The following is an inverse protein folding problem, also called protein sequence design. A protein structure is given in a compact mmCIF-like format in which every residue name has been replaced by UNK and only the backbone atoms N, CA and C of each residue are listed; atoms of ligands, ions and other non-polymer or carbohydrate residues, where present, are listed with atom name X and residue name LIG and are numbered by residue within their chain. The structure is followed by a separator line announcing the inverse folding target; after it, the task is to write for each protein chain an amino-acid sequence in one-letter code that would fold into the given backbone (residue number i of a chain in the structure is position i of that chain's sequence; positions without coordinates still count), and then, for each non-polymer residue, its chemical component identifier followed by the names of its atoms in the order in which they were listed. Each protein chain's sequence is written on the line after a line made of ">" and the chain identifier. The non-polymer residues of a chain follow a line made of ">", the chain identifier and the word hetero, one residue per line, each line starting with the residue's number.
data_IF_358979098294
#
_entry.id   IF_358979098294
#
_cell.length_a   1.000
_cell.length_b   1.000
_cell.length_c   1.000
_cell.angle_alpha   90.00
_cell.angle_beta   90.00
_cell.angle_gamma   90.00
#
_symmetry.space_group_name_H-M   'P 1'
#
loop_
_entity.id
_entity.type
_entity.pdbx_description
1 polymer ?
#
# COMPACT_ATOMS: atom_id res chain seq x y z
N UNK A 1 -3.04 15.31 -11.28
CA UNK A 1 -1.55 14.86 -10.90
C UNK A 1 -0.29 14.88 -11.40
N UNK A 2 0.66 15.12 -10.80
CA UNK A 2 2.13 15.86 -10.90
C UNK A 2 2.63 14.35 -11.12
N UNK A 3 2.79 14.00 -12.15
CA UNK A 3 3.99 13.00 -12.56
C UNK A 3 5.36 12.80 -11.17
N UNK A 4 5.74 13.55 -10.73
CA UNK A 4 6.36 12.70 -9.59
C UNK A 4 5.34 12.24 -8.24
N UNK A 5 4.39 12.86 -8.10
CA UNK A 5 3.39 12.16 -7.23
C UNK A 5 2.55 10.90 -7.90
N UNK A 6 2.59 10.30 -8.67
CA UNK A 6 2.00 9.11 -9.78
C UNK A 6 3.43 8.47 -8.73
N UNK A 7 4.61 8.65 -9.50
CA UNK A 7 5.91 7.26 -9.27
C UNK A 7 6.12 7.67 -7.66
N UNK A 8 5.75 8.66 -6.70
CA UNK A 8 5.84 8.32 -5.30
C UNK A 8 4.79 7.17 -4.73
N UNK A 9 3.65 7.43 -5.02
CA UNK A 9 2.93 6.52 -4.72
C UNK A 9 2.73 5.07 -5.43
N UNK A 10 3.57 4.79 -6.71
CA UNK A 10 3.90 3.41 -7.08
C UNK A 10 5.24 2.93 -6.44
N UNK A 11 6.16 3.76 -6.03
CA UNK A 11 7.01 3.16 -5.51
C UNK A 11 6.92 2.31 -4.29
N UNK A 12 5.76 3.10 -3.42
CA UNK A 12 5.15 3.01 -1.78
C UNK A 12 4.05 1.73 -2.10
N UNK A 13 3.27 1.81 -2.92
CA UNK A 13 2.81 0.32 -3.58
C UNK A 13 3.94 -0.93 -3.84
N UNK A 14 4.94 -0.45 -4.54
CA UNK A 14 6.01 -1.46 -4.60
C UNK A 14 6.40 -2.24 -3.79
N UNK A 15 6.78 -1.42 -2.89
CA UNK A 15 7.37 -1.58 -1.08
C UNK A 15 6.45 -2.04 -0.08
N UNK A 16 5.21 -2.01 -0.40
CA UNK A 16 4.00 -2.38 0.13
C UNK A 16 4.03 -4.02 -0.10
N UNK A 17 4.27 -4.16 -1.56
CA UNK A 17 3.49 -5.42 -1.95
C UNK A 17 4.82 -6.32 -2.04
N UNK A 18 6.16 -5.91 -2.09
CA UNK A 18 7.40 -6.70 -1.78
C UNK A 18 7.09 -6.96 0.21
N UNK A 19 7.23 -6.05 1.06
CA UNK A 19 7.13 -6.81 2.46
C UNK A 19 5.63 -7.64 3.04
N UNK A 20 4.48 -7.76 1.93
CA UNK A 20 3.20 -8.43 2.05
C UNK A 20 4.06 -10.07 1.50
N UNK A 21 4.46 -10.09 0.41
CA UNK A 21 4.99 -10.68 0.04
C UNK A 21 5.73 -11.69 0.39
N UNK A 22 7.06 -11.21 0.83
CA UNK A 22 8.24 -11.73 1.74
C UNK A 22 7.63 -12.24 3.16
N UNK A 23 6.92 -11.51 3.62
CA UNK A 23 5.91 -12.20 5.19
C UNK A 23 4.91 -13.49 5.06
N UNK A 24 4.41 -13.61 3.69
CA UNK A 24 3.59 -14.66 3.13
C UNK A 24 4.39 -15.95 2.64
N UNK A 25 4.99 -15.66 2.07
CA UNK A 25 5.95 -16.77 1.65
C UNK A 25 7.34 -17.22 2.34
N UNK A 26 7.56 -16.36 3.57
CA UNK A 26 8.18 -16.71 4.44
C UNK A 26 8.03 -17.75 5.81
N UNK A 27 6.23 -17.56 6.08
CA UNK A 27 5.67 -18.16 6.90
C UNK A 27 4.73 -19.33 6.35
N UNK A 28 4.44 -19.90 4.99
CA UNK A 28 4.12 -20.88 4.29
C UNK A 28 4.66 -22.17 4.46
N UNK A 29 5.80 -22.22 4.42
CA UNK A 29 6.95 -23.56 4.24
C UNK A 29 6.70 -24.68 4.93
N UNK A 30 6.11 -25.28 6.00
CA UNK A 30 5.71 -25.98 7.06
C UNK A 30 5.08 -26.32 6.59
N UNK A 31 5.07 -27.79 6.33
CA UNK A 31 3.96 -29.01 6.53
C UNK A 31 3.59 -29.11 7.96
N UNK A 32 2.33 -28.70 8.07
CA UNK A 32 1.60 -28.34 9.49
C UNK A 32 0.20 -27.37 9.49
N UNK A 33 -0.70 -28.12 9.78
CA UNK A 33 -2.13 -27.38 10.22
C UNK A 33 -1.15 -25.88 10.99
N UNK A 34 -1.83 -24.71 10.29
CA UNK A 34 -0.65 -23.26 11.26
C UNK A 34 -1.53 -23.47 12.53
N UNK A 35 -0.91 -23.27 13.56
CA UNK A 35 -1.70 -22.83 14.80
C UNK A 35 -2.17 -21.71 15.04
N UNK A 36 -2.97 -21.50 15.99
CA UNK A 36 -3.94 -20.33 16.02
C UNK A 36 -3.33 -19.07 16.42
N UNK A 37 -2.04 -18.76 17.02
CA UNK A 37 -1.25 -18.16 17.10
C UNK A 37 -0.62 -17.44 15.86
N UNK A 38 -0.29 -18.36 14.74
CA UNK A 38 0.35 -18.24 13.45
C UNK A 38 -0.93 -17.29 12.73
N UNK A 39 -2.21 -17.72 12.94
CA UNK A 39 -3.48 -17.20 11.93
C UNK A 39 -3.93 -15.81 12.40
N UNK A 40 -3.63 -15.52 13.90
CA UNK A 40 -3.74 -14.28 14.46
C UNK A 40 -2.46 -13.36 13.78
N UNK A 41 -1.08 -13.61 13.53
CA UNK A 41 -0.50 -12.86 13.33
C UNK A 41 -0.92 -12.80 11.79
N UNK A 42 -1.28 -13.43 11.12
CA UNK A 42 -1.39 -13.45 9.63
C UNK A 42 -2.80 -12.42 9.30
N UNK A 43 -3.69 -12.83 10.46
CA UNK A 43 -4.66 -12.02 10.30
C UNK A 43 -4.19 -10.23 10.65
N UNK A 44 -3.77 -10.07 11.71
CA UNK A 44 -2.64 -8.87 11.77
C UNK A 44 -1.95 -8.40 10.61
N UNK A 45 -0.85 -9.05 10.08
CA UNK A 45 -0.52 -8.85 8.74
C UNK A 45 -1.06 -8.31 7.74
N UNK A 46 -2.38 -8.66 7.43
CA UNK A 46 -3.33 -8.56 6.20
C UNK A 46 -4.00 -7.29 6.42
N UNK A 47 -4.02 -7.43 8.25
CA UNK A 47 -4.90 -6.40 8.67
C UNK A 47 -3.89 -4.86 8.13
N UNK A 48 -2.78 -5.04 8.92
CA UNK A 48 -1.95 -3.67 8.53
C UNK A 48 -1.92 -3.37 6.83
N UNK A 49 -1.64 -4.04 6.40
CA UNK A 49 -1.35 -4.12 4.45
C UNK A 49 -2.94 -3.42 4.17
N UNK A 50 -3.96 -3.87 4.87
CA UNK A 50 -5.48 -3.42 3.71
C UNK A 50 -5.55 -1.84 4.16
N UNK A 51 -5.21 -1.63 5.36
CA UNK A 51 -5.20 -0.29 6.04
C UNK A 51 -3.96 0.32 5.24
N UNK A 52 -2.96 0.23 5.09
CA UNK A 52 -2.13 1.16 4.60
C UNK A 52 -2.41 1.08 3.07
N UNK A 53 -2.83 0.08 2.44
CA UNK A 53 -3.06 0.22 1.14
C UNK A 53 -4.51 0.97 0.29
N UNK A 54 -4.95 1.21 1.59
CA UNK A 54 -6.42 2.09 1.76
C UNK A 54 -5.91 3.35 1.71
N UNK A 55 -4.84 3.58 2.40
CA UNK A 55 -4.43 4.77 2.71
C UNK A 55 -3.64 5.57 1.40
N UNK A 56 -3.07 4.57 0.54
CA UNK A 56 -2.57 4.90 -0.83
C UNK A 56 -3.26 4.76 -1.94
N UNK A 57 -4.14 4.27 -1.79
CA UNK A 57 -5.18 4.11 -3.01
C UNK A 57 -6.13 5.70 -2.95
N UNK A 58 -6.58 5.98 -1.25
CA UNK A 58 -6.93 7.56 -0.84
C UNK A 58 -6.04 8.12 -1.65
N UNK A 59 -5.12 8.67 -1.20
CA UNK A 59 -4.36 9.65 -1.88
C UNK A 59 -4.14 9.74 -3.43
N UNK A 60 -3.86 8.82 -3.91
CA UNK A 60 -4.04 8.35 -5.13
C UNK A 60 -5.55 9.31 -6.05
N UNK A 61 -6.70 9.07 -5.45
CA UNK A 61 -7.52 9.31 -5.73
C UNK A 61 -7.97 10.65 -5.20
N UNK A 62 -7.46 11.51 -4.49
CA UNK A 62 -7.69 12.84 -4.23
C UNK A 62 -6.31 13.58 -5.30
N UNK A 63 -5.33 12.66 -5.46
CA UNK A 63 -4.43 13.43 -6.35
C UNK A 63 -4.88 13.58 -7.70
N UNK A 64 -5.87 12.77 -8.20
CA UNK A 64 -6.25 12.29 -9.79
C UNK A 64 -7.43 13.73 -9.61
N UNK A 65 -8.16 13.79 -8.71
CA UNK A 65 -9.60 14.53 -8.07
C UNK A 65 -8.86 15.68 -8.10
N UNK A 66 -7.80 16.26 -7.29
CA UNK A 66 -7.22 17.77 -7.37
C UNK A 66 -6.90 18.39 -8.65
N UNK A 67 -7.54 19.33 -9.34
CA UNK A 67 -7.69 20.56 -10.36
C UNK A 67 -6.45 20.89 -10.15
N UNK A 68 -5.76 21.24 -11.41
CA UNK A 68 -4.18 21.67 -11.38
C UNK A 68 -4.70 23.46 -11.18
N UNK A 69 -3.75 23.87 -9.99
CA UNK A 69 -3.68 25.33 -9.58
C UNK A 69 -4.25 26.27 -11.01
N UNK A 70 -5.11 27.30 -10.92
CA UNK A 70 -4.83 28.12 -11.84
C UNK A 70 -3.77 28.83 -11.57
N UNK A 71 -2.87 28.63 -12.64
CA UNK A 71 -2.10 29.70 -13.25
C UNK A 71 -1.91 31.12 -12.42
N UNK A 72 -1.12 31.73 -11.83
CA UNK A 72 -0.72 33.09 -11.24
C UNK A 72 -0.95 34.00 -12.70
N UNK A 73 -2.08 35.13 -12.41
CA UNK A 73 -2.49 36.13 -13.38
C UNK A 73 -0.92 36.59 -13.41
N UNK A 74 -0.66 36.79 -14.72
CA UNK A 74 0.45 37.28 -14.97
C UNK A 74 0.12 39.18 -15.06
N UNK A 75 1.34 39.33 -14.06
CA UNK A 75 1.59 40.53 -14.05
C UNK A 75 2.42 41.66 -14.62
#
# INVERSE_FOLDING_TARGET
>A
MDPKRLKDVHDRLESLDDRLSYRLRARGAGPGRASLEQIEDRLRDVTEYTLELRTLVHDLLLGLVAKPDPEPPER
#
